data_IF_323755432067
#
_entry.id   IF_323755432067
#
_cell.length_a   1.000
_cell.length_b   1.000
_cell.length_c   1.000
_cell.angle_alpha   90.00
_cell.angle_beta   90.00
_cell.angle_gamma   90.00
#
_symmetry.space_group_name_H-M   'P 1'
#
loop_
_entity.id
_entity.type
_entity.pdbx_description
1 polymer ?
#
# COMPACT_ATOMS: atom_id res chain seq x y z
N UNK A 1 4.82 -10.14 -17.88
CA UNK A 1 4.47 -8.68 -18.32
C UNK A 1 5.63 -7.96 -19.05
N UNK A 2 5.26 -7.28 -20.66
CA UNK A 2 6.09 -6.76 -21.16
C UNK A 2 5.63 -5.33 -21.78
N UNK A 3 6.81 -4.39 -21.92
CA UNK A 3 6.72 -2.82 -22.40
C UNK A 3 7.40 -3.14 -23.54
N UNK A 4 6.61 -2.81 -24.44
CA UNK A 4 6.68 -2.10 -25.79
C UNK A 4 7.05 -0.82 -25.87
N UNK A 5 7.75 0.17 -26.52
CA UNK A 5 8.15 1.07 -26.63
C UNK A 5 7.26 1.61 -27.98
N UNK A 6 6.97 2.27 -27.70
CA UNK A 6 5.90 3.45 -29.08
C UNK A 6 5.32 4.54 -28.90
N UNK A 7 6.42 5.00 -28.93
CA UNK A 7 6.25 6.67 -29.97
C UNK A 7 6.79 7.90 -29.90
N UNK A 8 7.24 8.33 -29.99
CA UNK A 8 8.38 9.91 -29.91
C UNK A 8 7.29 10.33 -29.34
N UNK A 9 7.65 11.59 -28.61
CA UNK A 9 6.93 12.87 -28.37
C UNK A 9 5.82 13.74 -29.44
N UNK A 10 6.17 13.88 -30.96
CA UNK A 10 6.00 14.07 -32.00
C UNK A 10 4.49 14.30 -31.80
N UNK A 11 3.67 13.19 -31.16
CA UNK A 11 2.15 13.12 -31.20
C UNK A 11 1.68 13.05 -29.98
N UNK A 12 2.07 14.02 -29.22
CA UNK A 12 1.45 14.37 -27.73
C UNK A 12 1.17 15.59 -27.29
N UNK A 13 0.14 16.46 -27.73
CA UNK A 13 -0.25 17.85 -27.58
C UNK A 13 0.32 17.90 -25.82
N UNK A 14 -0.02 16.72 -24.87
CA UNK A 14 -0.06 16.99 -23.96
C UNK A 14 1.27 17.83 -22.71
N UNK A 15 0.83 18.85 -22.07
CA UNK A 15 2.16 19.25 -21.56
C UNK A 15 3.15 18.80 -20.97
N UNK A 16 4.17 18.63 -20.93
CA UNK A 16 5.19 17.67 -20.24
C UNK A 16 5.10 15.99 -20.33
N UNK A 17 4.81 15.56 -21.21
CA UNK A 17 4.43 14.18 -21.38
C UNK A 17 5.80 14.20 -22.26
N UNK A 18 6.38 12.90 -22.35
CA UNK A 18 7.94 12.75 -22.55
C UNK A 18 7.81 11.31 -23.33
N UNK A 19 7.33 10.33 -22.99
CA UNK A 19 7.00 8.77 -23.43
C UNK A 19 5.65 8.09 -23.11
N UNK A 20 5.27 7.61 -24.50
CA UNK A 20 4.26 6.63 -24.23
C UNK A 20 4.57 5.36 -23.86
N UNK A 21 3.85 4.63 -23.59
CA UNK A 21 4.31 3.43 -22.55
C UNK A 21 2.99 2.29 -22.90
N UNK A 22 3.34 1.03 -23.83
CA UNK A 22 2.43 0.36 -23.94
C UNK A 22 2.68 -0.50 -22.72
N UNK A 23 1.39 -1.15 -22.16
CA UNK A 23 1.92 -2.21 -20.78
C UNK A 23 1.15 -3.41 -21.54
N UNK A 24 1.69 -4.71 -21.48
CA UNK A 24 1.31 -5.60 -22.31
C UNK A 24 1.38 -6.93 -20.99
N UNK A 25 0.57 -7.30 -20.55
CA UNK A 25 0.27 -8.24 -19.25
C UNK A 25 -0.68 -9.70 -19.97
N UNK A 26 -0.06 -10.83 -19.27
CA UNK A 26 -0.70 -12.18 -19.48
C UNK A 26 -0.69 -12.49 -17.89
N UNK A 27 -2.23 -12.71 -18.10
CA UNK A 27 -2.49 -13.01 -16.49
C UNK A 27 -3.20 -14.40 -16.02
N UNK A 28 -3.03 -15.79 -15.60
CA UNK A 28 -3.73 -16.46 -15.20
C UNK A 28 -5.27 -15.82 -14.65
N UNK A 29 -6.26 -16.33 -15.21
CA UNK A 29 -7.44 -15.79 -14.23
C UNK A 29 -8.45 -17.52 -14.53
N UNK A 30 -8.48 -17.71 -13.03
CA UNK A 30 -9.29 -19.16 -12.57
C UNK A 30 -8.82 -20.12 -14.12
N UNK A 31 -7.92 -20.08 -14.35
CA UNK A 31 -7.42 -21.74 -15.34
C UNK A 31 -7.55 -21.00 -16.72
N UNK A 32 -7.57 -19.99 -16.99
CA UNK A 32 -7.43 -18.68 -18.44
C UNK A 32 -6.71 -18.01 -18.59
N UNK A 33 -5.96 -18.26 -19.39
CA UNK A 33 -4.90 -17.21 -20.04
C UNK A 33 -5.80 -15.91 -20.64
N UNK A 34 -5.38 -14.80 -19.98
CA UNK A 34 -6.19 -13.20 -20.11
C UNK A 34 -4.66 -12.82 -20.40
N UNK A 35 -4.90 -12.10 -21.43
CA UNK A 35 -4.07 -11.04 -22.46
C UNK A 35 -4.91 -9.61 -22.11
N UNK A 36 -4.26 -8.63 -21.33
CA UNK A 36 -4.57 -7.07 -21.65
C UNK A 36 -3.59 -5.32 -22.18
N UNK A 37 -4.07 -4.97 -22.84
CA UNK A 37 -3.24 -4.17 -22.82
C UNK A 37 -3.68 -2.60 -22.22
N UNK A 38 -2.78 -2.25 -22.17
CA UNK A 38 -2.74 -0.65 -21.19
C UNK A 38 -2.06 0.57 -21.51
N UNK A 39 -2.29 1.51 -21.75
CA UNK A 39 -1.45 2.60 -22.08
C UNK A 39 -1.15 3.28 -21.44
N UNK A 40 -0.19 4.70 -21.11
CA UNK A 40 0.52 5.21 -20.25
C UNK A 40 1.36 6.42 -20.55
N UNK A 41 1.28 7.15 -19.98
CA UNK A 41 1.72 8.70 -20.65
C UNK A 41 2.84 8.81 -18.97
N UNK A 42 4.14 9.54 -19.39
CA UNK A 42 4.98 9.65 -18.34
C UNK A 42 5.71 11.08 -18.57
N UNK A 43 5.97 11.98 -17.84
CA UNK A 43 6.95 13.14 -17.69
C UNK A 43 8.13 13.05 -17.87
N UNK A 44 8.67 11.60 -17.58
CA UNK A 44 10.49 10.83 -17.53
C UNK A 44 10.77 11.08 -19.17
N UNK A 45 12.10 11.22 -19.49
CA UNK A 45 12.29 11.42 -20.50
C UNK A 45 13.42 9.92 -20.98
N UNK A 46 13.34 9.28 -21.86
CA UNK A 46 14.47 8.03 -21.82
C UNK A 46 15.27 7.70 -21.43
N UNK A 47 16.41 8.76 -21.01
CA UNK A 47 17.68 8.78 -20.48
C UNK A 47 17.54 8.70 -19.16
N UNK A 48 16.51 9.10 -18.44
CA UNK A 48 16.31 8.73 -16.77
C UNK A 48 15.41 8.00 -16.71
N UNK A 49 14.52 7.53 -18.00
CA UNK A 49 13.85 5.96 -17.65
C UNK A 49 13.79 5.06 -18.79
N UNK A 50 14.40 4.37 -19.00
CA UNK A 50 14.11 3.17 -19.89
C UNK A 50 13.05 2.26 -19.66
N UNK A 51 12.73 1.00 -20.72
CA UNK A 51 11.85 0.40 -20.60
C UNK A 51 11.59 -0.36 -19.12
N UNK A 52 13.12 -0.67 -18.55
CA UNK A 52 12.82 -1.96 -17.64
C UNK A 52 12.71 -0.86 -16.42
N UNK A 53 12.90 0.94 -15.95
CA UNK A 53 13.10 1.36 -14.85
C UNK A 53 11.25 1.49 -15.03
N UNK A 54 10.92 1.93 -16.18
CA UNK A 54 9.42 2.14 -16.80
C UNK A 54 8.61 1.00 -15.52
N UNK A 55 8.99 -0.39 -16.06
CA UNK A 55 8.08 -1.48 -15.22
C UNK A 55 8.34 -1.39 -14.23
N UNK A 56 9.69 -1.43 -14.02
CA UNK A 56 9.30 -1.31 -12.41
C UNK A 56 8.61 -0.86 -11.69
N UNK A 57 8.86 0.90 -12.32
CA UNK A 57 7.85 1.61 -11.91
C UNK A 57 6.15 1.35 -11.93
N UNK A 58 6.19 1.19 -12.87
CA UNK A 58 4.31 0.76 -12.96
C UNK A 58 4.05 -0.70 -12.24
N UNK A 59 4.88 -1.55 -12.01
CA UNK A 59 4.86 -2.62 -10.63
C UNK A 59 4.62 -2.38 -9.14
N UNK A 60 5.45 -1.57 -9.27
CA UNK A 60 5.71 -0.27 -8.09
C UNK A 60 4.46 0.35 -7.41
N UNK A 61 3.90 0.99 -8.55
CA UNK A 61 2.45 1.55 -8.49
C UNK A 61 1.24 0.43 -8.03
N UNK A 62 1.32 -0.93 -8.67
CA UNK A 62 0.33 -1.95 -8.74
C UNK A 62 0.58 -2.50 -6.45
N UNK A 63 2.33 -2.40 -6.16
CA UNK A 63 1.60 -2.43 -4.96
C UNK A 63 1.34 -1.47 -3.88
N UNK A 64 1.40 -0.25 -4.54
CA UNK A 64 0.29 0.62 -3.54
C UNK A 64 -1.28 0.15 -3.20
N UNK A 65 -1.96 0.09 -4.83
CA UNK A 65 -3.25 -0.53 -5.31
C UNK A 65 -3.23 -2.05 -4.24
N UNK A 66 -2.48 -2.85 -4.20
CA UNK A 66 -2.49 -4.39 -3.58
C UNK A 66 -2.40 -3.91 -1.89
N UNK A 67 -1.98 -2.74 -1.29
CA UNK A 67 -2.49 -2.71 -0.02
C UNK A 67 -3.70 -2.09 0.44
N UNK A 68 -4.02 -1.24 -0.53
CA UNK A 68 -5.48 -1.25 -0.27
C UNK A 68 -6.25 -1.92 -0.40
N UNK A 69 -6.17 -3.18 -1.27
CA UNK A 69 -6.86 -4.22 -1.51
C UNK A 69 -6.60 -5.17 -0.08
N UNK A 70 -5.53 -5.02 0.46
CA UNK A 70 -5.54 -5.65 1.99
C UNK A 70 -6.05 -5.46 2.94
N UNK A 71 -6.23 -4.25 3.00
CA UNK A 71 -6.98 -3.30 4.37
C UNK A 71 -8.25 -3.66 4.35
N UNK A 72 -9.03 -4.14 2.74
CA UNK A 72 -10.53 -3.70 2.53
C UNK A 72 -10.78 -5.34 2.41
N UNK A 73 -10.24 -5.91 2.27
CA UNK A 73 -10.31 -7.75 2.12
C UNK A 73 -10.03 -8.45 3.31
N UNK A 74 -9.00 -7.74 3.84
CA UNK A 74 -8.12 -8.16 5.69
C UNK A 74 -8.65 -7.76 6.97
N UNK A 75 -8.84 -5.95 6.35
CA UNK A 75 -8.86 -5.48 7.80
C UNK A 75 -10.22 -5.20 7.81
N UNK A 76 -11.42 -4.94 6.62
CA UNK A 76 -12.32 -4.43 6.61
C UNK A 76 -12.67 -3.37 6.95
N UNK A 77 -11.66 -2.65 6.68
CA UNK A 77 -11.65 -1.05 6.11
C UNK A 77 -13.11 -0.15 5.82
N UNK A 78 -13.28 -0.60 4.83
CA UNK A 78 -14.44 -0.37 3.92
C UNK A 78 -16.15 -0.51 4.69
N UNK A 79 -15.75 -1.61 5.74
CA UNK A 79 -16.89 -2.30 6.56
C UNK A 79 -16.93 -1.39 8.12
N UNK A 80 -15.94 -0.79 7.99
CA UNK A 80 -15.86 -0.09 9.64
C UNK A 80 -16.88 1.33 9.56
N UNK A 81 -17.73 1.05 10.47
CA UNK A 81 -19.00 2.25 10.64
C UNK A 81 -18.76 2.75 12.12
N UNK A 82 -17.18 3.47 11.72
CA UNK A 82 -17.17 4.68 12.78
C UNK A 82 -16.82 6.01 12.54
N UNK A 83 -17.86 6.73 12.87
CA UNK A 83 -18.12 7.76 12.37
C UNK A 83 -17.86 9.15 13.31
N UNK A 84 -17.83 9.26 14.07
CA UNK A 84 -17.89 9.97 15.27
C UNK A 84 -16.35 10.98 15.77
N UNK A 85 -16.32 12.25 15.84
CA UNK A 85 -15.18 13.07 15.94
C UNK A 85 -14.26 12.29 15.26
N UNK A 86 -12.53 12.31 15.37
CA UNK A 86 -11.85 12.09 14.66
C UNK A 86 -11.51 10.48 14.76
N UNK A 87 -12.46 9.60 15.10
CA UNK A 87 -11.82 8.16 15.63
C UNK A 87 -11.33 7.64 14.35
N UNK A 88 -12.54 7.88 13.18
CA UNK A 88 -12.73 7.11 11.74
C UNK A 88 -10.93 7.04 11.20
N UNK A 89 -10.23 8.69 11.05
CA UNK A 89 -9.24 8.99 11.38
C UNK A 89 -8.17 8.31 11.77
N UNK A 90 -8.40 8.29 13.16
CA UNK A 90 -7.43 7.35 13.73
C UNK A 90 -7.67 6.16 14.03
N UNK A 91 -8.57 5.39 13.53
CA UNK A 91 -8.78 3.91 13.17
C UNK A 91 -8.22 4.12 11.54
N UNK A 92 -7.99 4.00 10.85
CA UNK A 92 -7.77 4.38 9.67
C UNK A 92 -6.41 4.14 9.86
N UNK A 93 -5.48 5.09 10.09
CA UNK A 93 -4.17 5.01 10.28
C UNK A 93 -3.27 4.22 11.47
N UNK A 94 -4.03 3.40 12.30
CA UNK A 94 -4.06 2.43 12.96
C UNK A 94 -3.56 1.24 12.27
N UNK A 95 -4.56 0.92 11.39
CA UNK A 95 -4.99 -0.51 10.14
C UNK A 95 -3.40 0.39 9.46
N UNK A 96 -3.37 1.43 9.01
CA UNK A 96 -1.77 1.63 7.70
C UNK A 96 -0.69 1.48 8.81
N UNK A 97 -0.67 1.97 9.84
CA UNK A 97 0.81 1.28 10.69
C UNK A 97 0.92 0.13 11.21
N UNK A 98 -0.62 -0.61 11.68
CA UNK A 98 -0.21 -2.13 11.78
C UNK A 98 0.39 -2.95 10.45
N UNK A 99 -0.15 -2.54 8.97
CA UNK A 99 0.31 -3.09 7.85
C UNK A 99 1.42 -3.18 7.60
N UNK A 100 2.20 -1.83 7.62
CA UNK A 100 3.18 -1.12 7.42
C UNK A 100 4.21 -2.16 8.25
N UNK A 101 4.04 -2.15 9.64
CA UNK A 101 4.73 -3.19 10.60
C UNK A 101 4.78 -4.85 10.22
N UNK A 102 3.72 -5.30 9.53
CA UNK A 102 3.76 -6.75 9.37
C UNK A 102 4.65 -6.76 7.94
N UNK A 103 4.70 -5.88 7.73
CA UNK A 103 5.66 -5.96 6.21
C UNK A 103 7.14 -5.92 6.45
N UNK A 104 7.52 -4.64 7.48
CA UNK A 104 8.60 -4.82 7.76
C UNK A 104 9.43 -6.07 9.13
N UNK A 105 8.48 -6.59 9.40
CA UNK A 105 8.63 -7.78 10.62
C UNK A 105 8.51 -9.14 9.60
N UNK A 106 8.11 -8.94 8.33
CA UNK A 106 7.72 -10.20 7.35
C UNK A 106 6.73 -11.25 7.89
N UNK A 107 5.54 -10.83 8.91
CA UNK A 107 4.56 -11.31 9.22
C UNK A 107 3.37 -11.08 7.71
N UNK A 108 2.59 -11.85 7.42
CA UNK A 108 1.23 -11.86 6.85
C UNK A 108 0.30 -11.30 7.31
N UNK A 109 -0.20 -9.76 6.57
CA UNK A 109 -1.07 -8.72 7.10
C UNK A 109 -2.42 -9.64 8.10
N UNK A 110 -2.61 -10.62 7.79
CA UNK A 110 -3.84 -11.66 8.27
C UNK A 110 -3.09 -12.27 9.94
N UNK A 111 -2.15 -12.57 9.65
CA UNK A 111 -1.36 -13.57 10.89
C UNK A 111 -1.16 -12.32 12.08
N UNK A 112 -0.77 -10.80 11.60
CA UNK A 112 -0.49 -10.14 12.59
C UNK A 112 -1.99 -9.65 13.13
N UNK A 113 -2.70 -9.24 12.00
CA UNK A 113 -4.09 -8.69 12.68
C UNK A 113 -4.97 -9.45 13.44
N UNK A 114 -4.66 -11.15 13.33
CA UNK A 114 -6.08 -11.99 14.01
C UNK A 114 -4.40 -11.60 15.71
N UNK A 115 -3.57 -12.12 15.47
CA UNK A 115 -2.06 -11.81 16.84
C UNK A 115 -2.84 -10.68 17.87
N UNK A 116 -3.28 -9.30 16.98
CA UNK A 116 -2.63 -8.10 17.73
C UNK A 116 -3.77 -7.71 17.85
N UNK A 117 -5.21 -7.92 17.09
CA UNK A 117 -6.69 -7.72 17.12
C UNK A 117 -7.37 -8.18 18.77
N UNK A 118 -6.52 -9.56 19.07
CA UNK A 118 -6.51 -9.72 20.44
C UNK A 118 -5.93 -9.04 21.44
N UNK A 119 -4.69 -8.99 21.36
CA UNK A 119 -3.78 -8.06 21.99
C UNK A 119 -3.48 -6.63 21.43
N UNK A 120 -4.40 -5.44 21.66
CA UNK A 120 -4.14 -4.16 21.32
C UNK A 120 -2.67 -3.70 21.86
N UNK A 121 -2.54 -3.76 23.22
CA UNK A 121 -1.77 -3.56 24.53
C UNK A 121 0.16 -4.29 23.45
N UNK A 122 -0.20 -5.32 22.96
CA UNK A 122 1.06 -5.62 21.93
C UNK A 122 1.15 -5.67 20.81
N UNK A 123 0.30 -5.10 20.13
CA UNK A 123 0.58 -4.17 19.14
C UNK A 123 1.05 -2.66 18.94
N UNK A 124 0.41 -2.06 20.31
CA UNK A 124 1.39 -0.86 20.95
C UNK A 124 2.50 -0.80 21.18
N UNK A 125 2.78 -1.61 22.04
CA UNK A 125 4.45 -1.73 22.38
C UNK A 125 5.05 -2.29 21.06
N UNK A 126 4.61 -2.79 19.99
CA UNK A 126 5.52 -2.89 18.59
C UNK A 126 5.45 -2.07 18.17
N UNK A 127 4.50 -1.27 18.16
CA UNK A 127 4.86 0.30 17.78
C UNK A 127 5.53 0.99 18.26
N UNK A 128 5.79 0.78 19.46
CA UNK A 128 6.45 1.96 20.71
C UNK A 128 5.55 3.05 20.82
N UNK A 129 4.55 2.65 20.54
CA UNK A 129 3.11 3.41 20.91
C UNK A 129 3.28 3.89 22.47
N UNK A 130 3.44 2.88 23.36
CA UNK A 130 3.12 2.52 24.64
C UNK A 130 4.18 2.81 25.55
N UNK A 131 5.84 2.87 25.18
CA UNK A 131 6.65 3.05 25.50
C UNK A 131 6.76 4.24 26.92
N UNK A 132 5.84 4.88 26.77
CA UNK A 132 6.01 6.14 27.77
C UNK A 132 4.40 5.80 28.96
N UNK A 133 4.13 4.72 28.88
CA UNK A 133 2.97 4.97 30.08
C UNK A 133 3.50 3.70 31.72
N UNK A 134 4.48 2.93 30.95
CA UNK A 134 4.92 2.10 31.75
C UNK A 134 5.71 2.88 33.37
N UNK A 135 5.55 4.08 32.82
CA UNK A 135 6.41 4.95 34.14
C UNK A 135 5.56 5.79 35.02
N UNK A 136 4.43 5.57 35.15
CA UNK A 136 3.49 6.26 36.43
C UNK A 136 2.52 4.93 36.53
N UNK A 137 2.99 4.06 37.48
CA UNK A 137 2.70 4.36 38.97
C UNK A 137 2.31 4.96 40.00
N UNK A 138 1.59 5.88 40.02
CA UNK A 138 1.36 6.51 41.36
C UNK A 138 1.42 5.56 41.92
N UNK A 139 2.21 5.77 43.38
CA UNK A 139 1.77 4.91 44.80
C UNK A 139 0.62 5.50 45.04
N UNK A 140 -0.34 4.71 45.77
CA UNK A 140 -1.42 4.78 46.78
C UNK A 140 -1.12 6.10 48.14
N UNK A 141 -1.77 6.86 47.81
CA UNK A 141 -1.14 8.05 49.28
C UNK A 141 -1.66 7.14 50.35
N UNK A 142 -0.48 6.84 51.66
CA UNK A 142 -1.06 6.47 52.91
C UNK A 142 -1.99 7.85 53.77
N UNK A 143 -2.75 7.93 53.61
CA UNK A 143 -3.38 8.42 54.68
C UNK A 143 -5.28 7.92 54.81
#
# INVERSE_FOLDING_TARGET
MRISNIIDSKYLDWPGAKQIIRLERQTLNKGEVCQSTTYAITSLPRDQADANVLLSLLRGRWLIECRFHILDAHLREGHCRIRTGNAAHACCSIRYAALNLARKLRYSATAMCQEHAANVSLLCQRMHIIAKLAGRRQSPDPR
#
